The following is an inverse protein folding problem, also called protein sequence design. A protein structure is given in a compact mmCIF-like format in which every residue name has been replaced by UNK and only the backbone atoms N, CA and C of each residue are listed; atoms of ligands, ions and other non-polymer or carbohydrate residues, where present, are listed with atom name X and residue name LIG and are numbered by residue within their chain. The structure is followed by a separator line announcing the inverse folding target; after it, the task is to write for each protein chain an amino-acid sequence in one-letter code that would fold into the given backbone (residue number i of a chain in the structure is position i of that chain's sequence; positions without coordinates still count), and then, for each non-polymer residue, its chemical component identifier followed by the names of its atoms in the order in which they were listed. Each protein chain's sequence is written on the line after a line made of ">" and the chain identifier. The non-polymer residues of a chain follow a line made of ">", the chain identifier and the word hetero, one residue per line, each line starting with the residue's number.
data_IF_957448193805
#
_entry.id   IF_957448193805
#
_cell.length_a   1.000
_cell.length_b   1.000
_cell.length_c   1.000
_cell.angle_alpha   90.00
_cell.angle_beta   90.00
_cell.angle_gamma   90.00
#
_symmetry.space_group_name_H-M   'P 1'
#
loop_
_entity.id
_entity.type
_entity.pdbx_description
1 polymer ?
#
# COMPACT_ATOMS: atom_id res chain seq x y z
N UNK A 1 8.86 1.36 10.79
CA UNK A 1 8.68 2.58 10.18
C UNK A 1 9.06 3.21 11.81
N UNK A 2 9.51 4.92 11.44
CA UNK A 2 9.30 5.81 12.80
C UNK A 2 7.64 5.55 12.65
N UNK A 3 7.67 6.45 13.79
CA UNK A 3 5.78 7.29 13.95
C UNK A 3 5.25 8.15 12.98
N UNK A 4 6.68 8.96 12.52
CA UNK A 4 6.09 9.90 11.64
C UNK A 4 5.56 9.27 10.31
N UNK A 5 6.56 8.31 9.93
CA UNK A 5 6.64 7.54 8.95
C UNK A 5 5.36 6.72 8.69
N UNK A 6 4.87 6.50 9.57
CA UNK A 6 2.98 5.22 10.16
C UNK A 6 2.41 6.44 9.34
N UNK A 7 2.56 7.76 10.01
CA UNK A 7 0.96 8.74 9.80
C UNK A 7 1.53 8.80 8.15
N UNK A 8 2.48 9.23 7.68
CA UNK A 8 2.64 9.90 5.98
C UNK A 8 1.87 8.17 5.51
N UNK A 9 2.29 7.20 5.85
CA UNK A 9 1.88 5.50 5.17
C UNK A 9 -0.16 5.65 5.24
N UNK A 10 -0.56 5.68 6.89
CA UNK A 10 -1.59 6.05 6.66
C UNK A 10 -2.37 6.57 6.05
N UNK A 11 -1.81 8.09 5.65
CA UNK A 11 -2.42 9.04 5.47
C UNK A 11 -2.64 9.09 3.59
N UNK A 12 -1.59 8.18 2.95
CA UNK A 12 -1.63 8.04 1.73
C UNK A 12 -2.38 6.70 1.27
N UNK A 13 -2.31 5.29 2.09
CA UNK A 13 -3.19 4.68 1.95
C UNK A 13 -4.53 5.28 2.18
N UNK A 14 -5.38 6.23 3.14
CA UNK A 14 -6.65 6.33 2.85
C UNK A 14 -6.72 7.23 2.01
N UNK A 15 -6.12 7.60 1.04
CA UNK A 15 -6.20 8.43 -0.13
C UNK A 15 -5.97 7.46 -1.58
N UNK A 16 -5.46 6.59 -1.11
CA UNK A 16 -5.31 5.60 -2.19
C UNK A 16 -6.76 4.54 -2.32
N UNK A 17 -7.22 4.86 -0.90
CA UNK A 17 -8.71 4.14 -0.66
C UNK A 17 -9.75 4.70 -1.61
N UNK A 18 -9.64 6.10 -2.13
CA UNK A 18 -10.41 7.21 -3.08
C UNK A 18 -9.85 6.81 -4.68
N UNK A 19 -8.90 6.32 -4.81
CA UNK A 19 -8.68 6.22 -6.20
C UNK A 19 -9.55 5.31 -7.17
N UNK A 20 -9.69 5.40 -8.10
CA UNK A 20 -10.67 4.98 -9.10
C UNK A 20 -9.72 3.43 -9.34
N UNK A 21 -9.02 3.47 -9.38
CA UNK A 21 -8.22 2.66 -9.60
C UNK A 21 -8.43 1.42 -8.31
N UNK A 22 -8.43 1.83 -7.13
CA UNK A 22 -8.84 1.26 -6.37
C UNK A 22 -10.43 0.94 -6.03
N UNK A 23 -10.73 1.52 -6.51
CA UNK A 23 -12.66 1.62 -6.34
C UNK A 23 -13.23 0.45 -7.45
N UNK A 24 -12.40 0.33 -8.24
CA UNK A 24 -12.75 -0.61 -9.53
C UNK A 24 -12.51 -1.87 -8.78
N UNK A 25 -11.93 -2.16 -8.05
CA UNK A 25 -11.27 -3.36 -7.64
C UNK A 25 -12.29 -4.34 -7.19
N UNK A 26 -11.69 -5.69 -7.65
CA UNK A 26 -13.57 -6.70 -6.87
C UNK A 26 -12.99 -6.40 -5.34
N UNK A 27 -13.97 -6.81 -4.40
CA UNK A 27 -13.62 -7.14 -2.82
C UNK A 27 -13.11 -7.77 -2.57
N UNK A 28 -12.73 -9.11 -3.24
CA UNK A 28 -11.46 -10.20 -2.54
C UNK A 28 -9.97 -9.54 -3.05
N UNK A 29 -9.82 -8.53 -3.84
CA UNK A 29 -8.74 -8.21 -4.36
C UNK A 29 -8.40 -7.00 -3.33
N UNK A 30 -9.21 -6.22 -3.31
CA UNK A 30 -9.32 -5.31 -2.57
C UNK A 30 -9.41 -5.28 -0.41
N UNK A 31 -9.59 -6.86 -0.14
CA UNK A 31 -9.22 -7.40 1.05
C UNK A 31 -7.67 -7.69 1.04
N UNK A 32 -7.04 -7.97 -0.16
CA UNK A 32 -5.68 -8.51 -0.16
C UNK A 32 -5.47 -7.24 0.03
N UNK A 33 -5.16 -6.42 -0.58
CA UNK A 33 -5.10 -5.14 -0.89
C UNK A 33 -4.32 -4.33 0.25
N UNK A 34 -5.49 -4.68 1.10
CA UNK A 34 -5.84 -3.90 2.56
C UNK A 34 -5.07 -4.66 3.94
N UNK A 35 -4.87 -6.29 3.43
CA UNK A 35 -3.96 -6.88 4.34
C UNK A 35 -2.55 -6.28 3.80
N UNK A 36 -1.76 -6.04 2.67
CA UNK A 36 -0.70 -5.44 2.14
C UNK A 36 -0.41 -4.24 2.91
N UNK A 37 -1.63 -3.24 3.11
CA UNK A 37 -1.24 -2.30 3.46
C UNK A 37 -0.82 -1.87 5.04
N UNK A 38 -1.48 -2.87 5.55
CA UNK A 38 -1.46 -3.15 7.42
C UNK A 38 -0.29 -3.98 7.35
N UNK A 39 0.53 -4.72 6.70
CA UNK A 39 1.46 -5.86 6.83
C UNK A 39 2.77 -4.67 6.36
N UNK A 40 2.97 -3.92 5.47
CA UNK A 40 3.73 -2.87 4.82
C UNK A 40 4.09 -2.12 5.82
N UNK A 41 2.98 -1.34 6.51
CA UNK A 41 2.97 -0.37 7.78
C UNK A 41 3.77 -1.04 8.98
N UNK A 42 3.81 -2.13 9.12
CA UNK A 42 4.56 -3.24 10.34
C UNK A 42 5.56 -4.08 9.74
N UNK A 43 6.53 -3.40 8.47
CA UNK A 43 7.52 -4.37 7.56
C UNK A 43 8.16 -4.55 9.02
N UNK A 44 8.61 -5.60 8.59
CA UNK A 44 9.44 -6.40 9.61
C UNK A 44 10.01 -7.79 8.94
N UNK A 45 9.47 -7.58 7.76
CA UNK A 45 9.86 -9.16 6.94
C UNK A 45 9.52 -9.84 5.77
N UNK A 46 10.14 -10.41 4.84
CA UNK A 46 9.99 -10.89 3.33
C UNK A 46 8.79 -11.53 3.02
N UNK A 47 7.22 -12.06 4.00
CA UNK A 47 6.49 -12.66 4.05
C UNK A 47 5.19 -11.40 3.08
N UNK A 48 6.06 -10.39 2.86
CA UNK A 48 5.05 -9.25 2.19
C UNK A 48 4.93 -9.35 1.07
N UNK A 49 5.90 -9.59 0.17
CA UNK A 49 5.87 -9.62 -1.36
C UNK A 49 5.17 -11.16 -1.73
N UNK A 50 5.28 -12.36 -1.18
CA UNK A 50 4.69 -13.73 -1.44
C UNK A 50 3.19 -13.02 -1.84
N UNK A 51 2.69 -12.50 -1.58
CA UNK A 51 0.99 -11.93 -1.34
C UNK A 51 1.17 -11.17 -2.71
N UNK A 52 1.76 -10.09 -2.65
CA UNK A 52 1.94 -9.07 -4.14
C UNK A 52 1.55 -10.12 -5.08
N UNK A 53 2.49 -11.62 -5.53
CA UNK A 53 2.71 -12.06 -6.40
C UNK A 53 1.55 -12.45 -6.98
N UNK A 54 0.10 -12.49 -5.81
CA UNK A 54 -0.88 -13.57 -5.76
C UNK A 54 -2.41 -12.21 -6.80
N UNK A 55 -1.66 -10.79 -6.94
CA UNK A 55 -2.57 -9.87 -7.48
C UNK A 55 -2.66 -9.78 -8.51
N UNK A 56 -3.66 -9.26 -9.09
CA UNK A 56 -3.99 -8.56 -10.41
C UNK A 56 -2.89 -7.35 -10.15
N UNK A 57 -2.53 -7.53 -11.94
CA UNK A 57 -1.16 -6.33 -12.30
C UNK A 57 -1.82 -4.56 -11.76
N UNK A 58 -3.41 -4.65 -11.52
CA UNK A 58 -3.72 -3.06 -11.55
C UNK A 58 -3.50 -3.06 -10.34
N UNK A 59 -3.58 -3.70 -8.82
CA UNK A 59 -3.54 -3.97 -7.60
C UNK A 59 -2.00 -3.85 -7.59
N UNK A 60 -0.96 -4.38 -7.91
CA UNK A 60 0.77 -4.36 -7.84
C UNK A 60 0.89 -2.84 -8.33
N UNK A 61 0.25 -2.05 -9.39
CA UNK A 61 0.30 -1.27 -9.40
C UNK A 61 -0.11 -0.14 -8.77
N UNK A 62 -0.96 -0.41 -7.97
CA UNK A 62 -1.87 0.95 -6.95
C UNK A 62 -0.61 0.59 -5.93
N UNK A 63 -0.46 -0.73 -5.19
CA UNK A 63 0.38 -0.24 -4.14
C UNK A 63 1.23 0.14 -4.08
N UNK A 64 2.12 -0.13 -5.74
CA UNK A 64 3.53 0.54 -5.17
C UNK A 64 3.13 1.90 -5.81
N UNK A 65 2.80 2.67 -6.40
CA UNK A 65 2.29 3.67 -6.76
C UNK A 65 1.96 4.53 -5.03
N UNK A 66 1.62 4.28 -4.21
CA UNK A 66 1.77 4.41 -2.45
C UNK A 66 3.04 4.52 -1.73
N UNK A 67 3.65 2.97 -2.53
CA UNK A 67 5.07 3.28 -1.94
C UNK A 67 5.67 3.87 -2.08
N UNK A 68 6.22 4.22 -3.42
CA UNK A 68 6.65 5.46 -4.06
C UNK A 68 6.55 6.54 -3.73
N UNK A 69 5.08 7.13 -3.62
CA UNK A 69 5.15 8.25 -2.72
C UNK A 69 5.05 8.74 -1.52
N UNK A 70 5.23 7.72 -0.78
CA UNK A 70 5.84 7.05 0.94
C UNK A 70 7.35 7.70 0.68
N UNK A 71 7.85 7.13 0.42
CA UNK A 71 9.46 7.33 -0.05
C UNK A 71 9.51 8.59 -0.38
N UNK A 72 9.10 8.83 -1.63
CA UNK A 72 8.90 10.69 -1.82
C UNK A 72 8.70 11.63 -1.02
N UNK A 73 7.45 11.69 0.35
CA UNK A 73 6.99 12.46 1.00
C UNK A 73 7.91 12.24 2.26
N UNK A 74 8.87 11.35 2.37
CA UNK A 74 9.92 11.15 3.77
C UNK A 74 11.20 11.34 3.44
N UNK A 75 11.50 11.55 2.37
CA UNK A 75 12.60 12.26 1.26
C UNK A 75 12.77 13.86 1.54
N UNK A 76 11.52 14.12 1.39
CA UNK A 76 11.64 15.56 1.54
C UNK A 76 11.62 16.27 2.91
N UNK A 77 11.72 15.62 4.14
CA UNK A 77 11.38 15.81 5.38
C UNK A 77 12.51 15.23 6.46
#
# INVERSE_FOLDING_TARGET
>A
MTPKQIKIWRDLVGKAKSWDEYINLPYEVKVIIDKCFIDYEGITDFKFYSILNSLPNDAISLFSSVDIQFRWACEEN
#
